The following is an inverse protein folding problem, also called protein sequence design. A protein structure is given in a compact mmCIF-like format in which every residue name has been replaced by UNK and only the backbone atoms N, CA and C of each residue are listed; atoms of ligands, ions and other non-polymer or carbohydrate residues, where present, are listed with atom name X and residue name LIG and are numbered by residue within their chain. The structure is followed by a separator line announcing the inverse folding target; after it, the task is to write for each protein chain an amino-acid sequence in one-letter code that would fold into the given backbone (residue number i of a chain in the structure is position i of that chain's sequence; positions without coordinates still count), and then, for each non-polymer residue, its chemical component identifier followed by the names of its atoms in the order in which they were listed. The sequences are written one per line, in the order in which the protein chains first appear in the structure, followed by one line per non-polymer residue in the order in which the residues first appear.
data_IF_897384034763
#
_entry.id   IF_897384034763
#
_cell.length_a   1.000
_cell.length_b   1.000
_cell.length_c   1.000
_cell.angle_alpha   90.00
_cell.angle_beta   90.00
_cell.angle_gamma   90.00
#
_symmetry.space_group_name_H-M   'P 1'
#
loop_
_entity.id
_entity.type
_entity.pdbx_description
1 polymer ?
#
# COMPACT_ATOMS: atom_id res chain seq x y z
N UNK A 1 -7.85 3.22 50.85
CA UNK A 1 -7.94 4.35 50.12
C UNK A 1 -9.03 3.15 48.95
N UNK A 2 -10.08 3.68 49.13
CA UNK A 2 -11.01 2.98 47.77
C UNK A 2 -10.91 3.48 46.90
N UNK A 3 -10.48 2.22 45.35
CA UNK A 3 -9.97 2.60 44.48
C UNK A 3 -10.87 3.56 43.84
N UNK A 4 -10.66 4.57 42.78
CA UNK A 4 -11.81 5.20 41.88
C UNK A 4 -12.39 4.63 41.25
N UNK A 5 -13.81 5.27 40.52
CA UNK A 5 -14.55 4.70 39.89
C UNK A 5 -14.21 4.21 38.63
N UNK A 6 -13.60 5.35 37.62
CA UNK A 6 -12.29 5.09 36.61
C UNK A 6 -11.49 3.43 36.62
N UNK A 7 -10.14 3.83 37.92
CA UNK A 7 -9.88 2.88 38.29
C UNK A 7 -10.53 0.90 38.33
N UNK A 8 -11.69 0.89 38.96
CA UNK A 8 -12.72 0.09 39.12
C UNK A 8 -13.23 -0.68 37.72
N UNK A 9 -13.71 0.49 36.72
CA UNK A 9 -14.04 0.72 35.78
C UNK A 9 -13.06 -0.24 34.73
N UNK A 10 -12.30 0.19 34.32
CA UNK A 10 -10.47 -0.40 34.21
C UNK A 10 -10.52 -1.72 34.46
N UNK A 11 -10.55 -1.83 35.12
CA UNK A 11 -9.90 -2.81 35.88
C UNK A 11 -11.08 -4.37 35.35
N UNK A 12 -12.58 -3.66 35.15
CA UNK A 12 -13.68 -4.72 34.72
C UNK A 12 -13.44 -4.71 33.24
N UNK A 13 -12.76 -3.51 32.27
CA UNK A 13 -12.66 -3.51 30.85
C UNK A 13 -11.43 -3.92 30.61
N UNK A 14 -10.38 -4.36 31.28
CA UNK A 14 -8.81 -4.83 30.74
C UNK A 14 -8.69 -5.80 29.86
N UNK A 15 -9.62 -6.78 29.92
CA UNK A 15 -10.01 -7.97 29.34
C UNK A 15 -10.37 -7.44 27.98
N UNK A 16 -11.36 -6.18 27.70
CA UNK A 16 -11.48 -6.12 26.33
C UNK A 16 -10.35 -5.44 25.50
N UNK A 17 -10.43 -5.56 23.89
CA UNK A 17 -9.32 -4.57 22.90
C UNK A 17 -9.89 -3.09 23.21
N UNK A 18 -9.49 -2.22 23.27
CA UNK A 18 -9.77 -0.97 22.58
C UNK A 18 -10.68 -0.58 21.45
N UNK A 19 -11.34 -0.27 21.61
CA UNK A 19 -12.25 -0.38 20.07
C UNK A 19 -11.42 0.03 19.26
N UNK A 20 -11.35 -0.61 18.10
CA UNK A 20 -10.50 0.63 16.30
C UNK A 20 -11.28 0.02 15.04
N UNK A 21 -12.54 -0.46 15.50
CA UNK A 21 -13.30 -0.57 14.01
C UNK A 21 -12.79 -1.80 13.08
N UNK A 22 -12.13 -2.48 13.29
CA UNK A 22 -11.51 -3.84 13.13
C UNK A 22 -12.37 -5.12 13.72
N UNK A 23 -13.63 -5.68 12.98
CA UNK A 23 -13.85 -6.41 13.63
C UNK A 23 -13.38 -7.87 13.77
N UNK A 24 -12.14 -7.99 13.12
CA UNK A 24 -11.42 -9.41 14.30
C UNK A 24 -10.86 -9.25 15.50
N UNK A 25 -10.78 -8.15 15.51
CA UNK A 25 -10.45 -7.60 16.88
C UNK A 25 -11.12 -7.39 18.18
N UNK A 26 -12.37 -6.92 17.83
CA UNK A 26 -13.71 -6.53 18.39
C UNK A 26 -14.47 -6.26 17.62
N UNK A 27 -16.01 -7.02 17.67
CA UNK A 27 -17.05 -6.30 17.17
C UNK A 27 -17.56 -5.17 17.99
N UNK A 28 -18.36 -4.46 17.31
CA UNK A 28 -18.95 -3.23 17.94
C UNK A 28 -20.01 -3.86 18.83
N UNK A 29 -21.06 -4.81 18.48
CA UNK A 29 -21.76 -5.45 19.72
C UNK A 29 -20.77 -6.32 21.10
N UNK A 30 -19.95 -7.00 20.80
CA UNK A 30 -19.27 -7.22 21.63
C UNK A 30 -18.47 -6.47 22.70
N UNK A 31 -18.38 -5.07 22.37
CA UNK A 31 -17.34 -4.28 22.86
C UNK A 31 -18.30 -3.66 23.68
N UNK A 32 -19.41 -3.11 22.82
CA UNK A 32 -21.00 -2.52 23.43
C UNK A 32 -21.15 -3.42 24.92
N UNK A 33 -21.57 -4.41 25.09
CA UNK A 33 -22.19 -5.55 25.49
C UNK A 33 -20.84 -5.58 26.88
N UNK A 34 -19.62 -5.59 26.22
CA UNK A 34 -19.20 -5.54 27.38
C UNK A 34 -18.61 -4.52 28.46
N UNK A 35 -18.73 -3.11 27.91
CA UNK A 35 -18.94 -1.26 28.83
C UNK A 35 -20.04 -1.41 29.32
N UNK A 36 -21.25 -1.60 28.43
CA UNK A 36 -22.79 -2.05 29.30
C UNK A 36 -22.55 -2.40 30.66
N UNK A 37 -22.59 -4.15 30.91
CA UNK A 37 -22.19 -4.79 31.82
C UNK A 37 -21.26 -4.14 32.80
N UNK A 38 -20.00 -3.24 32.42
CA UNK A 38 -19.44 -2.63 33.47
C UNK A 38 -19.40 -1.61 34.13
N UNK A 39 -20.78 -0.53 33.72
CA UNK A 39 -21.55 -0.40 34.26
C UNK A 39 -22.21 -0.40 34.93
N UNK A 40 -23.51 -1.63 34.51
CA UNK A 40 -24.25 -2.44 35.70
C UNK A 40 -23.70 -3.00 36.63
N UNK A 41 -22.24 -3.16 36.71
CA UNK A 41 -21.23 -4.01 37.54
C UNK A 41 -21.19 -2.79 38.79
N UNK A 42 -21.10 -1.56 38.62
CA UNK A 42 -20.32 -0.57 39.26
C UNK A 42 -21.28 1.11 39.37
N UNK A 43 -22.69 0.69 38.96
CA UNK A 43 -24.05 1.38 39.51
C UNK A 43 -23.77 2.20 38.64
N UNK A 44 -22.93 2.86 37.55
CA UNK A 44 -22.95 4.25 36.90
C UNK A 44 -24.41 4.14 35.98
N UNK A 45 -25.07 4.90 36.52
CA UNK A 45 -26.44 5.14 35.40
C UNK A 45 -26.26 6.84 35.33
N UNK A 46 -25.44 7.50 35.74
CA UNK A 46 -25.45 8.81 34.26
C UNK A 46 -24.97 8.81 33.46
N UNK A 47 -25.59 9.48 32.63
CA UNK A 47 -25.00 9.42 30.76
C UNK A 47 -23.66 9.55 30.22
N UNK A 48 -23.35 11.10 31.66
CA UNK A 48 -22.00 11.71 31.18
C UNK A 48 -20.78 11.17 31.75
N UNK A 49 -20.62 10.27 33.12
CA UNK A 49 -20.29 9.36 33.80
C UNK A 49 -19.88 8.17 32.77
N UNK A 50 -20.71 7.79 32.14
CA UNK A 50 -20.92 6.23 31.28
C UNK A 50 -20.16 6.81 29.54
N UNK A 51 -20.49 8.23 29.59
CA UNK A 51 -19.80 8.28 28.43
C UNK A 51 -18.37 8.51 28.38
N UNK A 52 -17.77 9.17 29.22
CA UNK A 52 -16.10 9.45 29.56
C UNK A 52 -15.83 8.10 29.77
N UNK A 53 -16.43 7.42 30.50
CA UNK A 53 -15.76 6.18 30.77
C UNK A 53 -15.66 4.96 29.72
N UNK A 54 -16.83 5.26 28.78
CA UNK A 54 -16.88 4.25 27.16
C UNK A 54 -16.11 5.12 26.02
N UNK A 55 -15.44 6.34 26.41
CA UNK A 55 -14.05 6.60 25.19
C UNK A 55 -12.95 6.32 26.02
N UNK A 56 -12.68 6.26 27.09
CA UNK A 56 -11.69 5.66 27.59
C UNK A 56 -10.90 4.05 27.09
N UNK A 57 -12.34 3.21 26.48
CA UNK A 57 -12.42 2.18 25.70
C UNK A 57 -12.33 1.85 24.42
N UNK A 58 -12.32 3.32 23.90
CA UNK A 58 -12.35 3.06 22.36
C UNK A 58 -10.54 3.60 22.02
N UNK A 59 -10.22 3.09 20.68
CA UNK A 59 -9.07 3.30 20.26
C UNK A 59 -8.47 5.03 19.87
N UNK A 60 -7.17 5.80 20.81
CA UNK A 60 -7.35 6.79 20.38
C UNK A 60 -7.51 8.13 19.01
N UNK A 61 -7.46 7.09 18.09
CA UNK A 61 -7.64 7.51 16.38
C UNK A 61 -9.31 7.84 16.48
N UNK A 62 -9.96 6.54 16.79
CA UNK A 62 -11.36 6.68 16.78
C UNK A 62 -11.93 7.59 17.52
N UNK A 63 -11.62 7.97 18.56
CA UNK A 63 -11.91 8.85 19.65
C UNK A 63 -11.72 10.08 19.10
N UNK A 64 -10.34 10.60 17.69
CA UNK A 64 -10.25 11.61 17.31
C UNK A 64 -11.20 11.71 16.61
N UNK A 65 -11.40 10.83 15.66
CA UNK A 65 -12.78 11.01 14.71
C UNK A 65 -13.92 11.30 15.02
N UNK A 66 -14.41 10.81 16.24
CA UNK A 66 -15.79 11.02 16.73
C UNK A 66 -15.41 12.73 17.52
N UNK A 67 -14.25 13.18 17.99
CA UNK A 67 -14.09 14.51 18.32
C UNK A 67 -14.35 15.56 17.33
N UNK A 68 -13.73 15.18 16.11
CA UNK A 68 -13.68 15.71 14.81
C UNK A 68 -15.70 15.88 14.55
N UNK A 69 -16.46 14.66 14.45
CA UNK A 69 -17.30 14.46 14.03
C UNK A 69 -18.46 15.78 14.80
N UNK A 70 -18.26 15.58 16.10
CA UNK A 70 -19.11 16.35 16.96
C UNK A 70 -18.76 17.99 16.86
N UNK A 71 -17.33 18.23 16.35
CA UNK A 71 -17.57 19.59 16.13
C UNK A 71 -17.96 20.06 15.64
N UNK A 72 -18.18 19.62 14.44
CA UNK A 72 -19.20 19.96 13.00
C UNK A 72 -20.31 19.65 13.11
N UNK A 73 -20.66 19.66 14.36
CA UNK A 73 -22.73 19.18 14.23
C UNK A 73 -23.53 20.05 15.40
N UNK A 74 -22.86 21.23 15.31
CA UNK A 74 -23.40 22.46 16.69
C UNK A 74 -23.08 22.13 18.36
N UNK A 75 -22.48 23.29 18.50
CA UNK A 75 -22.98 23.75 20.29
C UNK A 75 -23.30 22.92 20.95
N UNK A 76 -22.29 23.06 22.02
CA UNK A 76 -21.69 23.06 23.41
C UNK A 76 -22.75 21.99 24.45
N UNK A 77 -23.80 21.07 23.73
CA UNK A 77 -24.51 20.25 24.36
C UNK A 77 -23.27 18.82 25.01
N UNK A 78 -23.43 18.80 26.27
CA UNK A 78 -22.41 17.24 26.65
C UNK A 78 -22.96 16.43 25.88
N UNK A 79 -22.26 15.38 25.84
CA UNK A 79 -21.89 14.64 24.51
C UNK A 79 -22.33 12.83 25.43
N UNK A 80 -23.50 12.41 24.73
CA UNK A 80 -23.91 11.30 25.14
C UNK A 80 -23.47 9.63 24.67
N UNK A 81 -23.33 8.85 25.62
CA UNK A 81 -22.97 7.54 25.29
C UNK A 81 -23.91 6.96 24.15
N UNK A 82 -25.30 7.28 23.72
CA UNK A 82 -25.85 6.55 22.83
C UNK A 82 -25.49 7.34 21.51
N UNK A 83 -25.10 8.95 21.26
CA UNK A 83 -25.16 9.44 20.33
C UNK A 83 -23.34 8.94 19.80
N UNK A 84 -22.58 8.26 20.61
CA UNK A 84 -21.05 7.63 20.10
C UNK A 84 -21.73 6.36 19.83
N UNK A 85 -22.68 5.61 20.31
CA UNK A 85 -22.74 4.42 20.41
C UNK A 85 -23.52 4.37 18.40
N UNK A 86 -24.59 5.33 18.15
CA UNK A 86 -25.04 5.23 16.97
C UNK A 86 -23.84 5.63 15.68
N UNK A 87 -23.15 6.61 16.18
CA UNK A 87 -21.89 6.98 15.34
C UNK A 87 -21.17 5.63 15.35
N UNK A 88 -20.49 5.26 15.87
CA UNK A 88 -19.67 3.86 16.02
C UNK A 88 -20.49 2.83 15.12
N UNK A 89 -22.04 2.32 15.45
CA UNK A 89 -22.62 1.64 14.53
C UNK A 89 -23.21 2.13 13.10
N UNK A 90 -22.59 3.52 12.51
CA UNK A 90 -23.17 3.78 11.04
C UNK A 90 -21.49 3.96 10.31
N UNK A 91 -20.19 3.72 11.12
CA UNK A 91 -19.21 3.75 10.52
C UNK A 91 -18.32 2.81 10.65
N UNK A 92 -19.01 1.60 11.32
CA UNK A 92 -18.38 0.10 11.64
C UNK A 92 -19.22 -0.56 11.74
N UNK A 93 -19.83 -0.83 11.98
CA UNK A 93 -20.84 -1.80 11.94
C UNK A 93 -22.02 -2.09 11.63
N UNK A 94 -21.41 -1.85 10.06
CA UNK A 94 -22.34 -2.28 8.88
C UNK A 94 -21.95 -4.14 8.62
N UNK A 95 -22.86 -4.93 8.59
CA UNK A 95 -23.36 -5.70 7.59
C UNK A 95 -24.26 -4.82 6.49
N UNK A 96 -22.90 -4.09 5.61
CA UNK A 96 -23.48 -4.06 4.23
C UNK A 96 -24.28 -2.50 3.97
N UNK A 97 -23.23 -1.34 4.10
CA UNK A 97 -22.81 0.01 3.59
C UNK A 97 -22.27 -0.31 1.94
N UNK A 98 -23.44 -0.25 0.86
CA UNK A 98 -23.37 0.03 -0.34
C UNK A 98 -21.45 0.68 -0.52
N UNK A 99 -21.62 1.92 0.33
CA UNK A 99 -20.35 2.40 0.47
C UNK A 99 -18.62 1.47 0.68
N UNK A 100 -19.01 0.37 1.58
CA UNK A 100 -17.71 -0.21 1.95
C UNK A 100 -17.58 -1.31 0.76
N UNK A 101 -18.52 -1.75 0.13
CA UNK A 101 -18.58 -2.83 -0.80
C UNK A 101 -17.66 -2.06 -1.56
N UNK A 102 -18.46 -0.53 -2.29
CA UNK A 102 -17.77 0.01 -3.44
C UNK A 102 -16.48 0.35 -3.05
N UNK A 103 -16.47 0.35 -2.15
CA UNK A 103 -14.66 0.67 -1.89
C UNK A 103 -13.94 -0.57 -2.27
N UNK A 104 -14.06 -1.80 -1.56
CA UNK A 104 -13.72 -3.04 -1.63
C UNK A 104 -13.65 -3.32 -2.82
N UNK A 105 -14.35 -2.92 -4.25
CA UNK A 105 -15.00 -3.64 -5.50
C UNK A 105 -13.85 -2.32 -6.22
N UNK A 106 -13.60 -1.16 -5.95
CA UNK A 106 -12.68 -0.73 -6.29
C UNK A 106 -10.83 -1.06 -6.31
N UNK A 107 -11.08 -1.62 -5.33
CA UNK A 107 -9.56 -2.35 -4.89
C UNK A 107 -9.35 -3.45 -5.23
N UNK A 108 -10.21 -4.39 -5.34
CA UNK A 108 -10.21 -5.99 -5.78
C UNK A 108 -9.40 -5.84 -7.03
N UNK A 109 -8.08 -6.62 -7.11
CA UNK A 109 -7.51 -7.38 -8.09
C UNK A 109 -6.96 -8.15 -8.25
N UNK A 110 -6.98 -9.32 -9.49
CA UNK A 110 -6.97 -10.50 -9.15
C UNK A 110 -5.38 -10.30 -9.17
N UNK A 111 -4.52 -11.81 -8.91
CA UNK A 111 -3.09 -11.51 -8.66
C UNK A 111 -2.85 -13.02 -10.06
N UNK A 112 -2.09 -13.54 -10.82
CA UNK A 112 -1.38 -13.97 -11.42
C UNK A 112 -1.10 -15.41 -10.35
N UNK A 113 -1.78 -16.96 -10.56
CA UNK A 113 -1.85 -18.00 -10.10
C UNK A 113 -3.23 -18.09 -8.68
N UNK A 114 -3.94 -16.66 -8.91
CA UNK A 114 -4.88 -16.95 -8.32
C UNK A 114 -6.48 -17.87 -9.09
N UNK A 115 -7.02 -18.34 -8.62
CA UNK A 115 -8.41 -19.04 -9.43
C UNK A 115 -9.62 -17.88 -9.70
N UNK A 116 -9.97 -17.78 -10.83
CA UNK A 116 -10.44 -16.65 -11.27
C UNK A 116 -11.77 -16.97 -11.03
N UNK A 117 -12.22 -18.04 -10.82
CA UNK A 117 -13.59 -18.34 -10.59
C UNK A 117 -13.94 -18.14 -8.75
N UNK A 118 -13.32 -18.10 -8.09
CA UNK A 118 -13.23 -17.75 -6.77
C UNK A 118 -12.99 -16.01 -7.07
N UNK A 119 -12.25 -15.48 -7.53
CA UNK A 119 -12.34 -14.31 -7.56
C UNK A 119 -13.54 -13.68 -8.50
N UNK A 120 -13.97 -14.15 -9.55
CA UNK A 120 -15.14 -14.02 -10.15
C UNK A 120 -16.58 -13.67 -9.27
N UNK A 121 -16.68 -14.60 -8.29
CA UNK A 121 -17.63 -14.86 -6.95
C UNK A 121 -17.45 -14.14 -6.23
N UNK A 122 -16.10 -13.48 -5.55
CA UNK A 122 -16.04 -12.06 -5.01
C UNK A 122 -16.46 -10.80 -5.26
N UNK A 123 -16.28 -11.06 -6.92
CA UNK A 123 -16.50 -9.80 -7.54
C UNK A 123 -17.83 -9.49 -7.35
N UNK A 124 -18.66 -10.49 -7.93
CA UNK A 124 -19.93 -10.60 -7.98
C UNK A 124 -20.65 -10.20 -6.58
N UNK A 125 -20.38 -10.85 -5.30
CA UNK A 125 -20.61 -10.81 -4.26
C UNK A 125 -20.48 -9.06 -3.68
N UNK A 126 -19.81 -8.61 -3.83
CA UNK A 126 -19.16 -7.14 -3.75
C UNK A 126 -19.77 -6.61 -4.91
N UNK A 127 -20.15 -6.29 -5.88
CA UNK A 127 -20.91 -5.80 -6.89
C UNK A 127 -22.35 -5.60 -6.24
N UNK A 128 -23.10 -6.67 -6.18
CA UNK A 128 -24.07 -7.16 -5.47
C UNK A 128 -24.32 -6.29 -4.01
N UNK A 129 -23.81 -6.35 -3.09
CA UNK A 129 -23.71 -5.54 -1.93
C UNK A 129 -23.34 -4.08 -2.31
N UNK A 130 -22.73 -3.42 -3.47
CA UNK A 130 -22.37 -2.41 -3.57
C UNK A 130 -23.77 -1.61 -4.66
N UNK A 131 -25.05 -2.53 -4.89
CA UNK A 131 -25.84 -1.89 -5.72
C UNK A 131 -25.73 -1.63 -6.77
N UNK A 132 -24.36 -2.28 -8.07
CA UNK A 132 -23.55 -2.06 -9.35
C UNK A 132 -24.10 -3.47 -9.78
N UNK A 133 -25.28 -3.01 -10.88
CA UNK A 133 -25.97 -4.11 -11.82
C UNK A 133 -25.34 -3.91 -12.76
N UNK A 134 -25.43 -5.11 -13.91
CA UNK A 134 -25.07 -5.16 -14.84
C UNK A 134 -25.63 -4.40 -16.33
N UNK A 135 -25.70 -3.60 -16.46
CA UNK A 135 -26.19 -2.68 -17.42
C UNK A 135 -25.52 -1.99 -18.43
N UNK A 136 -26.11 -2.09 -20.09
CA UNK A 136 -25.73 -1.30 -21.22
C UNK A 136 -25.37 -0.24 -21.13
N UNK A 137 -26.57 0.42 -19.73
CA UNK A 137 -26.70 1.85 -20.16
C UNK A 137 -25.27 2.43 -18.66
N UNK A 138 -24.90 1.74 -17.94
CA UNK A 138 -24.04 1.92 -17.18
C UNK A 138 -23.19 1.24 -16.93
N UNK A 139 -21.84 1.00 -17.38
CA UNK A 139 -20.62 0.17 -17.46
C UNK A 139 -19.81 0.10 -16.58
N UNK A 140 -20.49 0.40 -14.91
CA UNK A 140 -19.62 0.76 -14.24
C UNK A 140 -19.66 -0.50 -13.37
N UNK A 141 -20.26 -1.79 -14.02
CA UNK A 141 -19.70 -3.08 -13.36
C UNK A 141 -18.60 -3.33 -14.27
N UNK A 142 -18.82 -3.40 -15.78
CA UNK A 142 -18.01 -3.83 -16.84
C UNK A 142 -16.59 -2.99 -16.55
N UNK A 143 -16.65 -2.00 -16.27
CA UNK A 143 -15.18 -1.21 -16.23
C UNK A 143 -14.49 -1.09 -14.71
N UNK A 144 -15.22 -2.04 -13.64
CA UNK A 144 -14.42 -2.22 -12.53
C UNK A 144 -14.02 -3.46 -12.80
N UNK A 145 -14.62 -4.94 -13.33
CA UNK A 145 -14.33 -5.69 -13.59
C UNK A 145 -12.93 -5.93 -14.55
N UNK A 146 -13.32 -5.14 -15.77
CA UNK A 146 -12.01 -4.97 -16.39
C UNK A 146 -10.51 -4.11 -15.60
N UNK A 147 -11.11 -3.55 -14.48
CA UNK A 147 -9.37 -2.75 -14.13
C UNK A 147 -9.49 -3.28 -12.97
N UNK A 148 -10.20 -4.78 -12.41
CA UNK A 148 -9.36 -5.35 -11.50
C UNK A 148 -8.21 -6.49 -12.38
N UNK A 149 -8.05 -6.73 -13.50
CA UNK A 149 -7.19 -7.47 -14.38
C UNK A 149 -5.96 -7.05 -14.42
N UNK A 150 -4.80 -7.24 -13.98
CA UNK A 150 -3.75 -7.24 -15.00
C UNK A 150 -3.39 -6.48 -16.35
N UNK A 151 -2.45 -5.61 -16.38
CA UNK A 151 -2.65 -4.60 -17.90
C UNK A 151 -2.53 -5.35 -19.16
N UNK A 152 -2.10 -6.73 -18.72
CA UNK A 152 -1.70 -6.99 -20.27
C UNK A 152 -3.40 -8.01 -20.40
N UNK A 153 -4.08 -8.44 -19.08
CA UNK A 153 -5.03 -8.80 -19.54
C UNK A 153 -6.25 -7.70 -19.87
N UNK A 154 -5.78 -6.67 -19.38
CA UNK A 154 -6.71 -5.83 -19.74
C UNK A 154 -6.66 -4.77 -21.33
N UNK A 155 -5.00 -5.03 -21.91
CA UNK A 155 -5.20 -4.70 -22.77
C UNK A 155 -5.93 -5.66 -24.16
N UNK A 156 -6.41 -7.12 -23.72
CA UNK A 156 -6.78 -8.00 -25.03
C UNK A 156 -8.45 -7.68 -24.37
N UNK A 157 -9.18 -7.62 -22.41
CA UNK A 157 -10.17 -7.09 -23.21
C UNK A 157 -10.49 -5.65 -23.53
N UNK A 158 -10.14 -4.87 -23.49
CA UNK A 158 -9.73 -3.90 -24.14
C UNK A 158 -9.92 -3.03 -25.69
N UNK A 159 -9.29 -4.16 -26.13
CA UNK A 159 -9.01 -4.75 -27.72
C UNK A 159 -10.16 -4.58 -28.26
N UNK A 160 -10.97 -5.56 -28.07
CA UNK A 160 -11.85 -6.09 -28.70
C UNK A 160 -13.23 -5.67 -27.58
N UNK A 161 -13.61 -4.43 -27.95
CA UNK A 161 -14.48 -3.98 -26.87
C UNK A 161 -15.90 -4.58 -26.57
N UNK A 162 -15.57 -4.88 -25.10
CA UNK A 162 -16.77 -5.74 -24.76
C UNK A 162 -17.69 -4.83 -24.27
N UNK A 163 -18.91 -5.86 -24.58
CA UNK A 163 -20.01 -5.02 -24.85
C UNK A 163 -20.93 -5.30 -23.50
N UNK A 164 -20.69 -6.14 -22.56
CA UNK A 164 -21.52 -6.27 -21.30
C UNK A 164 -20.03 -6.79 -20.45
N UNK A 165 -20.73 -7.13 -18.71
CA UNK A 165 -19.50 -7.73 -17.52
C UNK A 165 -19.56 -9.54 -18.43
N UNK A 166 -21.07 -9.71 -18.61
CA UNK A 166 -20.93 -11.19 -19.17
C UNK A 166 -20.05 -11.53 -19.82
N UNK A 167 -19.99 -10.60 -21.36
CA UNK A 167 -19.11 -10.60 -21.94
C UNK A 167 -17.42 -10.36 -22.14
N UNK A 168 -17.17 -9.55 -20.95
CA UNK A 168 -15.77 -9.34 -20.45
C UNK A 168 -15.36 -10.91 -19.68
N UNK A 169 -16.59 -10.77 -18.51
CA UNK A 169 -16.01 -12.45 -17.80
C UNK A 169 -15.46 -13.74 -18.55
N UNK A 170 -16.39 -13.98 -19.76
CA UNK A 170 -16.37 -14.99 -20.80
C UNK A 170 -14.94 -15.10 -20.73
N UNK A 171 -14.40 -13.70 -21.56
CA UNK A 171 -13.21 -13.30 -22.39
C UNK A 171 -11.92 -13.95 -21.24
N UNK A 172 -12.10 -13.12 -19.94
CA UNK A 172 -11.43 -12.88 -19.11
C UNK A 172 -10.60 -14.66 -18.86
N UNK A 173 -11.90 -15.40 -18.54
CA UNK A 173 -11.58 -16.80 -17.93
C UNK A 173 -10.65 -17.52 -19.32
N UNK A 174 -11.32 -17.17 -20.54
CA UNK A 174 -10.20 -17.58 -21.90
C UNK A 174 -8.52 -17.10 -22.10
N UNK A 175 -8.27 -15.86 -21.55
CA UNK A 175 -7.53 -15.17 -21.14
C UNK A 175 -6.43 -15.32 -20.35
N UNK A 176 -6.92 -15.74 -19.17
CA UNK A 176 -6.44 -15.92 -17.79
C UNK A 176 -6.00 -17.65 -17.70
N UNK A 177 -6.86 -18.23 -18.20
CA UNK A 177 -6.50 -19.78 -18.94
C UNK A 177 -5.24 -19.93 -19.32
N UNK A 178 -5.42 -18.90 -21.00
CA UNK A 178 -4.05 -19.30 -21.39
C UNK A 178 -2.67 -18.47 -21.32
N UNK A 179 -2.58 -17.94 -20.20
CA UNK A 179 -1.80 -17.04 -19.23
C UNK A 179 -1.42 -17.79 -18.63
N UNK A 180 -2.18 -19.25 -17.93
CA UNK A 180 -1.98 -19.57 -16.54
C UNK A 180 -1.05 -20.82 -17.35
N UNK A 181 -1.38 -21.65 -18.54
CA UNK A 181 -0.35 -22.69 -19.62
C UNK A 181 1.02 -22.04 -19.96
N UNK A 182 0.60 -20.40 -20.28
CA UNK A 182 2.27 -20.42 -20.73
C UNK A 182 3.09 -20.10 -19.53
N UNK A 183 2.91 -19.70 -18.20
CA UNK A 183 3.73 -19.63 -17.77
C UNK A 183 4.24 -20.91 -16.60
N UNK A 184 3.53 -21.69 -17.04
CA UNK A 184 3.69 -23.08 -16.37
C UNK A 184 2.97 -22.89 -15.06
N UNK A 185 2.29 -22.44 -14.62
CA UNK A 185 1.15 -22.82 -13.64
C UNK A 185 0.19 -24.03 -13.50
N UNK A 186 0.87 -24.97 -12.96
CA UNK A 186 -0.05 -25.97 -13.90
C UNK A 186 -1.20 -26.52 -12.59
N UNK A 187 -1.36 -25.46 -11.77
CA UNK A 187 -2.12 -25.30 -10.62
C UNK A 187 -3.90 -25.31 -11.08
N UNK A 188 -3.67 -24.53 -12.14
CA UNK A 188 -4.81 -23.85 -13.16
C UNK A 188 -5.58 -24.95 -13.79
N UNK A 189 -4.63 -26.24 -14.42
CA UNK A 189 -5.39 -27.30 -15.15
C UNK A 189 -5.91 -28.45 -14.53
N UNK A 190 -5.85 -28.48 -13.00
CA UNK A 190 -6.97 -30.09 -12.53
C UNK A 190 -7.47 -29.74 -11.25
N UNK A 191 -8.85 -28.86 -11.69
CA UNK A 191 -10.32 -29.51 -11.11
C UNK A 191 -11.40 -29.52 -12.25
N UNK A 192 -11.99 -30.98 -12.27
CA UNK A 192 -13.08 -30.86 -12.81
C UNK A 192 -14.18 -30.12 -12.37
N UNK A 193 -14.26 -29.15 -13.50
CA UNK A 193 -15.50 -28.50 -13.49
C UNK A 193 -17.05 -29.70 -13.07
N UNK A 194 -17.59 -29.48 -11.87
CA UNK A 194 -19.07 -30.19 -12.47
C UNK A 194 -19.98 -29.70 -13.21
N UNK A 195 -19.76 -30.78 -14.17
CA UNK A 195 -20.96 -30.36 -15.37
C UNK A 195 -22.27 -30.40 -14.88
N UNK A 196 -22.81 -28.66 -14.77
CA UNK A 196 -24.68 -28.40 -14.85
C UNK A 196 -24.12 -27.88 -16.30
N UNK A 197 -25.60 -28.53 -16.83
CA UNK A 197 -26.00 -27.45 -18.79
C UNK A 197 -25.92 -26.46 -18.31
N UNK A 198 -26.20 -25.50 -19.24
CA UNK A 198 -27.36 -25.11 -20.14
C UNK A 198 -26.41 -24.70 -22.00
N UNK A 199 -27.88 -24.60 -22.65
CA UNK A 199 -27.12 -25.50 -24.03
C UNK A 199 -26.50 -24.93 -24.81
N UNK A 200 -26.13 -25.61 -26.11
CA UNK A 200 -25.67 -25.14 -27.20
C UNK A 200 -26.57 -24.79 -28.18
N UNK A 201 -26.50 -23.22 -28.95
CA UNK A 201 -27.09 -22.99 -29.97
C UNK A 201 -26.17 -23.47 -31.31
N UNK A 202 -27.22 -24.39 -31.79
CA UNK A 202 -26.67 -25.37 -32.98
C UNK A 202 -27.36 -24.64 -34.28
N UNK A 203 -26.58 -23.40 -34.91
CA UNK A 203 -26.55 -23.33 -36.30
C UNK A 203 -25.61 -22.27 -36.58
N UNK A 204 -24.64 -22.62 -36.83
CA UNK A 204 -23.53 -22.27 -37.75
C UNK A 204 -22.19 -23.30 -38.30
N UNK A 205 -22.63 -23.68 -38.72
CA UNK A 205 -21.65 -24.73 -39.33
C UNK A 205 -21.44 -24.20 -40.58
N UNK A 206 -20.32 -24.53 -41.51
CA UNK A 206 -20.02 -25.03 -42.84
C UNK A 206 -18.89 -25.85 -42.68
N UNK A 207 -18.98 -26.92 -42.71
CA UNK A 207 -17.93 -28.17 -43.34
C UNK A 207 -16.44 -27.50 -43.40
N UNK A 208 -16.22 -28.82 -42.64
CA UNK A 208 -14.62 -29.16 -43.10
C UNK A 208 -14.67 -30.32 -43.92
N UNK A 209 -13.88 -30.70 -44.24
CA UNK A 209 -12.38 -30.65 -44.43
C UNK A 209 -11.46 -30.62 -45.75
N UNK A 210 -9.86 -30.38 -45.25
CA UNK A 210 -8.96 -31.06 -46.23
C UNK A 210 -7.99 -30.97 -45.48
N UNK A 211 -7.41 -32.40 -44.87
CA UNK A 211 -5.92 -32.48 -44.18
C UNK A 211 -4.98 -32.88 -45.48
N UNK A 212 -4.17 -32.65 -45.63
CA UNK A 212 -3.05 -33.28 -46.47
C UNK A 212 -1.57 -32.79 -45.60
N UNK A 213 -0.90 -34.35 -45.02
CA UNK A 213 0.11 -34.56 -44.23
C UNK A 213 0.98 -34.58 -45.70
N UNK A 214 2.18 -33.87 -45.13
CA UNK A 214 3.48 -34.68 -45.91
C UNK A 214 4.55 -34.21 -44.78
N UNK A 215 5.01 -35.46 -44.35
CA UNK A 215 6.52 -35.29 -44.04
C UNK A 215 7.69 -34.78 -45.30
N UNK A 216 8.83 -33.52 -44.69
CA UNK A 216 9.72 -34.47 -45.64
C UNK A 216 10.91 -33.54 -44.33
N UNK A 217 11.64 -34.57 -44.33
CA UNK A 217 13.14 -34.55 -43.53
C UNK A 217 14.34 -33.84 -44.61
N UNK A 218 14.85 -32.95 -43.77
CA UNK A 218 16.16 -32.64 -44.24
C UNK A 218 16.99 -31.57 -43.31
N UNK A 219 17.82 -31.94 -42.50
CA UNK A 219 18.81 -31.32 -42.09
C UNK A 219 20.24 -31.15 -42.87
N UNK A 220 21.34 -30.57 -42.90
CA UNK A 220 22.16 -30.95 -41.75
C UNK A 220 22.63 -29.26 -41.22
N UNK A 221 23.19 -30.20 -40.18
CA UNK A 221 24.67 -30.09 -39.09
C UNK A 221 25.33 -29.23 -39.18
N UNK A 222 25.49 -28.12 -38.17
CA UNK A 222 26.09 -27.14 -37.98
C UNK A 222 26.12 -26.44 -36.43
N UNK A 223 27.09 -27.20 -35.76
CA UNK A 223 27.76 -27.04 -34.33
C UNK A 223 27.44 -25.84 -33.16
N UNK A 224 27.04 -26.02 -32.38
CA UNK A 224 27.79 -27.13 -30.80
C UNK A 224 27.19 -27.01 -29.57
N UNK A 225 27.24 -28.16 -28.82
CA UNK A 225 27.36 -28.23 -27.92
C UNK A 225 28.05 -27.61 -26.73
N UNK A 226 27.87 -26.81 -26.31
CA UNK A 226 28.63 -26.09 -24.80
C UNK A 226 27.69 -26.79 -23.41
N UNK A 227 28.21 -27.35 -22.88
CA UNK A 227 28.05 -27.94 -21.25
C UNK A 227 27.10 -27.21 -20.79
N UNK A 228 25.59 -27.12 -20.12
CA UNK A 228 25.57 -27.04 -18.52
C UNK A 228 26.72 -27.76 -17.83
N UNK A 229 27.43 -27.32 -17.37
CA UNK A 229 28.30 -27.28 -15.95
C UNK A 229 29.25 -26.02 -15.74
N UNK A 230 28.80 -25.01 -15.56
CA UNK A 230 29.80 -24.26 -14.42
C UNK A 230 28.80 -23.67 -13.15
N UNK A 231 28.85 -24.37 -11.96
CA UNK A 231 28.66 -23.55 -11.12
C UNK A 231 29.59 -22.84 -10.84
N UNK A 232 29.91 -21.81 -10.59
CA UNK A 232 31.27 -21.34 -9.64
C UNK A 232 31.31 -21.41 -8.29
N UNK A 233 31.98 -22.57 -7.45
CA UNK A 233 32.11 -22.87 -5.96
C UNK A 233 32.48 -21.07 -5.75
N UNK A 234 31.28 -20.70 -4.86
CA UNK A 234 32.21 -19.91 -3.71
C UNK A 234 32.01 -20.55 -2.69
N UNK A 235 33.20 -20.49 -2.26
CA UNK A 235 33.83 -21.16 -0.29
C UNK A 235 32.87 -20.47 0.28
N UNK A 236 32.19 -21.22 1.03
CA UNK A 236 31.77 -20.50 2.79
C UNK A 236 30.16 -20.41 2.65
N UNK A 237 29.52 -20.20 3.86
CA UNK A 237 29.28 -22.19 4.96
C UNK A 237 28.78 -22.51 4.75
N UNK A 238 28.94 -23.79 4.72
CA UNK A 238 28.36 -24.79 4.76
C UNK A 238 26.28 -24.93 4.41
N UNK A 239 26.51 -25.20 3.07
CA UNK A 239 25.31 -25.19 2.32
C UNK A 239 24.65 -26.66 2.55
N UNK A 240 24.95 -27.69 3.16
CA UNK A 240 24.24 -28.60 3.69
C UNK A 240 23.43 -28.25 4.81
N UNK A 241 23.22 -27.31 6.06
CA UNK A 241 22.62 -26.86 6.78
C UNK A 241 21.54 -25.66 6.14
N UNK A 242 21.90 -25.01 5.32
CA UNK A 242 21.28 -23.59 4.59
C UNK A 242 20.28 -24.55 3.64
N UNK A 243 20.45 -26.27 3.30
CA UNK A 243 18.98 -26.53 2.89
C UNK A 243 18.27 -27.50 3.62
N UNK A 244 18.86 -27.86 4.50
CA UNK A 244 18.42 -28.60 6.01
C UNK A 244 17.27 -27.55 6.06
N UNK A 245 17.46 -26.42 6.72
CA UNK A 245 16.75 -25.48 7.25
C UNK A 245 15.30 -24.62 6.41
N UNK A 246 15.97 -24.64 5.23
CA UNK A 246 14.74 -24.27 4.14
C UNK A 246 13.86 -25.86 4.11
N UNK A 247 14.23 -27.00 4.24
CA UNK A 247 13.52 -27.71 4.02
C UNK A 247 12.84 -28.03 5.05
N UNK A 248 13.31 -27.52 6.51
CA UNK A 248 12.52 -27.57 7.87
C UNK A 248 11.51 -26.30 7.90
N UNK A 249 11.19 -25.19 7.03
CA UNK A 249 10.47 -24.48 7.25
C UNK A 249 10.70 -23.64 8.03
N UNK A 250 11.88 -23.56 8.62
CA UNK A 250 12.42 -22.51 9.34
C UNK A 250 13.57 -21.77 9.25
N UNK A 251 13.86 -20.37 9.27
CA UNK A 251 14.26 -19.21 8.91
C UNK A 251 16.08 -19.73 9.08
N UNK A 252 16.59 -19.31 7.89
CA UNK A 252 17.73 -19.67 6.91
C UNK A 252 19.02 -18.41 7.66
N UNK A 253 18.45 -17.51 8.46
CA UNK A 253 19.59 -16.91 9.75
C UNK A 253 19.40 -16.69 10.52
N UNK A 254 18.68 -17.35 11.57
CA UNK A 254 18.69 -17.66 12.75
C UNK A 254 18.20 -18.90 13.18
N UNK A 255 17.89 -20.08 12.25
CA UNK A 255 17.15 -21.40 11.95
C UNK A 255 16.15 -21.71 13.40
N UNK A 256 15.32 -20.37 13.44
CA UNK A 256 14.05 -20.53 14.47
C UNK A 256 12.82 -19.93 13.57
N UNK A 257 11.61 -21.14 14.02
CA UNK A 257 10.67 -21.00 12.88
C UNK A 257 9.70 -19.63 13.31
N UNK A 258 8.49 -19.39 12.07
CA UNK A 258 7.77 -18.78 12.55
C UNK A 258 7.72 -16.61 11.85
N UNK A 259 8.88 -16.58 11.41
CA UNK A 259 8.97 -15.62 10.33
C UNK A 259 10.03 -16.22 9.60
N UNK A 260 9.88 -14.91 8.44
CA UNK A 260 11.01 -15.13 7.06
C UNK A 260 12.19 -14.34 7.48
N UNK A 261 13.37 -14.19 6.24
CA UNK A 261 14.67 -13.86 6.60
C UNK A 261 14.83 -12.53 6.78
N UNK A 262 13.80 -11.93 5.95
CA UNK A 262 13.40 -10.90 6.34
C UNK A 262 13.25 -9.85 7.21
N UNK A 263 12.59 -10.28 8.15
CA UNK A 263 12.05 -10.25 9.43
C UNK A 263 12.75 -10.43 10.66
N UNK A 264 13.94 -11.06 10.34
CA UNK A 264 15.04 -11.54 11.20
C UNK A 264 15.38 -10.60 12.21
N UNK A 265 15.67 -10.62 13.56
CA UNK A 265 16.37 -9.36 14.13
C UNK A 265 17.85 -9.63 14.26
N UNK A 266 18.27 -10.81 13.91
CA UNK A 266 19.86 -11.16 14.04
C UNK A 266 20.31 -10.86 12.55
N UNK A 267 19.69 -10.36 11.65
CA UNK A 267 19.72 -9.63 10.70
C UNK A 267 20.22 -7.97 10.37
N UNK A 268 18.84 -7.70 11.50
CA UNK A 268 18.82 -6.33 11.34
C UNK A 268 20.07 -6.23 12.56
N UNK A 269 20.59 -6.25 13.55
CA UNK A 269 21.65 -6.64 14.01
C UNK A 269 23.31 -6.67 13.35
N UNK A 270 23.32 -7.68 12.53
CA UNK A 270 24.45 -7.44 11.83
C UNK A 270 24.91 -6.40 10.79
N UNK A 271 24.01 -5.69 10.68
CA UNK A 271 24.01 -4.83 10.00
C UNK A 271 24.88 -3.23 11.14
N UNK A 272 24.59 -3.59 12.82
CA UNK A 272 25.08 -2.92 13.80
C UNK A 272 25.93 -2.89 14.00
N UNK A 273 27.04 -4.12 13.97
CA UNK A 273 27.96 -4.27 14.57
C UNK A 273 28.92 -4.89 13.29
N UNK A 274 29.85 -3.32 12.96
CA UNK A 274 31.60 -4.06 12.29
C UNK A 274 31.90 -2.36 12.43
N UNK A 275 32.25 -1.89 13.96
CA UNK A 275 33.45 -0.97 14.21
C UNK A 275 33.62 -1.60 15.19
N UNK A 276 35.10 -1.91 15.32
CA UNK A 276 36.56 -1.88 15.96
C UNK A 276 37.83 -2.88 15.51
N UNK A 277 38.51 -1.82 15.28
CA UNK A 277 39.87 -2.24 15.42
C UNK A 277 40.63 -1.67 14.08
N UNK A 278 41.45 -0.74 13.80
CA UNK A 278 42.67 -0.18 13.41
C UNK A 278 43.55 -1.24 12.54
N UNK A 279 44.17 -0.78 11.46
CA UNK A 279 45.68 0.34 11.28
C UNK A 279 45.51 0.69 10.25
N UNK A 280 46.07 2.25 10.01
CA UNK A 280 46.84 2.83 8.83
C UNK A 280 46.93 2.38 7.31
N UNK A 281 46.09 2.91 6.46
CA UNK A 281 47.38 3.49 5.11
C UNK A 281 46.41 4.23 4.31
N UNK A 282 47.00 5.68 4.83
CA UNK A 282 47.59 6.32 3.65
C UNK A 282 46.72 7.11 2.68
N UNK A 283 46.29 8.30 2.55
CA UNK A 283 46.04 9.36 1.82
C UNK A 283 45.35 9.00 0.14
N UNK A 284 44.26 9.35 0.22
CA UNK A 284 44.32 10.78 -0.42
C UNK A 284 42.86 11.65 -0.10
N UNK A 285 43.37 13.17 0.42
CA UNK A 285 42.12 13.83 1.13
C UNK A 285 41.22 14.53 -0.57
N UNK A 286 39.86 14.50 -0.02
CA UNK A 286 38.83 15.27 -0.96
C UNK A 286 37.93 15.75 0.40
N UNK A 287 38.38 16.39 1.20
CA UNK A 287 37.37 17.32 2.95
C UNK A 287 37.26 18.10 1.79
N UNK A 288 36.01 18.16 1.09
CA UNK A 288 35.09 19.62 1.43
C UNK A 288 34.72 19.68 2.80
N UNK A 289 34.44 20.47 3.51
CA UNK A 289 33.98 20.48 4.55
C UNK A 289 32.75 20.98 4.33
N UNK A 290 31.16 19.90 4.85
CA UNK A 290 30.20 19.71 4.44
C UNK A 290 29.69 20.28 5.94
N UNK A 291 29.50 22.03 5.79
CA UNK A 291 28.87 22.60 6.73
C UNK A 291 27.71 21.65 6.96
N UNK A 292 27.17 22.00 8.61
CA UNK A 292 26.45 21.27 8.93
C UNK A 292 24.54 22.14 8.62
N UNK A 293 23.66 21.25 7.86
CA UNK A 293 22.34 22.05 7.66
C UNK A 293 21.89 21.58 8.73
N UNK A 294 21.09 23.11 9.53
CA UNK A 294 19.92 22.75 10.71
C UNK A 294 18.99 22.35 9.63
N UNK A 295 18.33 21.80 10.11
CA UNK A 295 16.66 21.59 9.70
C UNK A 295 15.71 22.69 9.57
N UNK A 296 15.62 23.56 10.66
CA UNK A 296 15.08 24.67 10.41
C UNK A 296 15.73 25.73 9.39
N UNK A 297 16.68 25.74 8.80
CA UNK A 297 17.74 26.45 7.76
C UNK A 297 17.07 26.22 6.38
N UNK A 298 17.23 24.52 6.39
CA UNK A 298 16.52 23.74 5.13
C UNK A 298 15.13 23.76 4.82
N UNK A 299 14.72 23.95 6.18
CA UNK A 299 12.72 24.23 6.20
C UNK A 299 12.68 25.60 5.40
N UNK A 300 13.30 26.67 5.87
CA UNK A 300 13.09 28.24 5.14
C UNK A 300 13.86 28.06 3.67
N UNK A 301 15.18 27.40 3.31
CA UNK A 301 15.24 27.12 1.98
C UNK A 301 14.19 26.89 1.23
N UNK A 302 13.23 25.87 1.56
CA UNK A 302 12.11 25.14 0.90
C UNK A 302 11.35 26.64 -0.33
N UNK A 303 11.16 27.37 0.68
CA UNK A 303 10.36 28.37 0.56
C UNK A 303 10.66 28.78 -0.98
N UNK A 304 9.27 29.07 -2.01
CA UNK A 304 10.25 29.57 -2.92
C UNK A 304 9.05 28.65 -4.50
N UNK A 305 9.92 29.16 -5.30
CA UNK A 305 9.30 28.49 -6.81
C UNK A 305 10.62 27.91 -7.10
N UNK A 306 10.49 26.64 -7.43
CA UNK A 306 11.44 25.41 -8.05
C UNK A 306 10.78 25.08 -9.63
N UNK A 307 11.65 24.57 -10.37
CA UNK A 307 11.63 23.74 -11.32
C UNK A 307 11.95 22.34 -10.86
N UNK A 308 11.30 21.26 -11.54
CA UNK A 308 11.66 20.12 -11.25
C UNK A 308 11.69 18.87 -12.30
N UNK A 309 12.99 17.96 -12.19
CA UNK A 309 13.04 17.06 -12.83
C UNK A 309 12.87 15.69 -12.21
N UNK A 310 11.96 14.71 -12.59
CA UNK A 310 11.49 13.70 -12.05
C UNK A 310 12.01 12.32 -13.10
N UNK A 311 12.55 11.36 -12.73
CA UNK A 311 12.89 9.85 -13.09
C UNK A 311 12.81 9.01 -12.40
N UNK A 312 11.60 8.36 -12.60
CA UNK A 312 11.08 6.99 -12.32
C UNK A 312 11.33 5.86 -12.90
N UNK A 313 11.86 4.62 -12.05
CA UNK A 313 12.22 3.47 -12.61
C UNK A 313 12.16 2.33 -11.87
N UNK A 314 11.43 1.44 -12.70
CA UNK A 314 10.72 0.20 -11.74
C UNK A 314 11.97 -0.58 -11.54
N UNK A 315 11.61 -2.25 -10.66
CA UNK A 315 13.38 -2.24 -10.16
C UNK A 315 13.04 -3.69 -11.21
N UNK A 316 12.43 -4.13 -12.03
CA UNK A 316 12.63 -4.74 -13.20
C UNK A 316 13.36 -4.49 -14.34
N UNK A 317 13.66 -2.72 -14.18
CA UNK A 317 14.61 -2.19 -15.16
C UNK A 317 14.14 -1.73 -16.57
N UNK A 318 13.10 -2.33 -16.74
CA UNK A 318 12.65 -2.28 -18.26
C UNK A 318 12.15 -0.58 -18.52
N UNK A 319 11.33 0.02 -18.02
CA UNK A 319 10.48 1.03 -18.09
C UNK A 319 11.58 2.03 -17.14
N UNK A 320 11.34 3.18 -17.75
CA UNK A 320 11.57 4.70 -17.18
C UNK A 320 10.88 5.60 -17.92
N UNK A 321 10.19 5.99 -16.58
CA UNK A 321 9.50 6.86 -16.64
C UNK A 321 10.13 8.71 -16.47
N UNK A 322 9.66 9.91 -17.51
CA UNK A 322 10.28 10.90 -16.90
C UNK A 322 9.42 12.09 -17.00
N UNK A 323 9.61 12.97 -15.94
CA UNK A 323 8.39 13.89 -15.41
C UNK A 323 9.07 15.45 -15.08
N UNK A 324 8.47 16.62 -15.82
CA UNK A 324 9.17 17.95 -15.66
C UNK A 324 8.14 18.54 -15.03
N UNK A 325 8.44 19.86 -14.55
CA UNK A 325 7.09 20.49 -13.67
C UNK A 325 8.17 21.59 -13.04
N UNK A 326 7.11 22.27 -12.50
CA UNK A 326 7.02 23.16 -11.19
C UNK A 326 6.44 22.97 -10.02
N UNK A 327 7.05 23.19 -9.09
CA UNK A 327 6.36 23.35 -7.45
C UNK A 327 6.74 24.45 -7.18
N UNK A 328 5.98 24.90 -6.02
CA UNK A 328 5.91 26.64 -5.24
C UNK A 328 5.71 25.77 -3.55
N UNK A 329 6.73 26.46 -2.81
CA UNK A 329 6.47 25.60 -1.44
C UNK A 329 6.03 27.58 -1.06
N UNK A 330 4.73 27.63 -0.60
CA UNK A 330 4.60 29.03 0.44
C UNK A 330 4.02 29.04 1.75
N UNK A 331 4.41 30.14 2.19
CA UNK A 331 3.99 29.56 3.61
C UNK A 331 2.31 29.85 3.92
N UNK A 332 1.93 29.47 4.89
CA UNK A 332 0.51 29.41 4.77
C UNK A 332 -0.29 30.18 6.11
N UNK A 333 -1.08 30.85 6.18
CA UNK A 333 -1.46 32.19 7.05
C UNK A 333 -1.35 31.26 8.57
N UNK A 334 -1.28 30.50 9.13
CA UNK A 334 -0.72 29.88 10.22
C UNK A 334 0.03 30.08 10.74
N UNK A 335 1.97 30.39 9.86
CA UNK A 335 2.63 31.49 10.21
C UNK A 335 3.80 30.45 9.71
N UNK A 336 5.01 30.88 10.58
CA UNK A 336 6.23 30.21 10.46
C UNK A 336 6.60 28.75 11.20
N UNK A 337 7.14 28.22 10.08
CA UNK A 337 6.79 26.62 10.55
C UNK A 337 5.74 25.79 9.59
N UNK A 338 4.97 25.99 8.71
CA UNK A 338 4.26 25.59 7.80
C UNK A 338 4.41 26.28 6.39
N UNK A 339 4.56 25.45 5.33
CA UNK A 339 4.62 24.93 3.85
C UNK A 339 3.46 24.67 3.35
N UNK A 340 2.60 25.29 2.75
CA UNK A 340 1.65 24.57 1.59
C UNK A 340 2.56 24.64 0.14
N UNK A 341 2.92 23.14 0.04
CA UNK A 341 3.58 22.77 -1.35
C UNK A 341 2.50 22.32 -2.57
N UNK A 342 2.91 23.02 -3.40
CA UNK A 342 2.14 22.43 -4.74
C UNK A 342 2.92 21.97 -6.01
N UNK A 343 2.45 20.95 -6.65
CA UNK A 343 3.46 20.93 -7.74
C UNK A 343 2.47 20.40 -9.12
N UNK A 344 3.01 20.60 -10.21
CA UNK A 344 2.36 20.48 -11.76
C UNK A 344 3.30 19.96 -12.26
N UNK A 345 3.12 18.94 -13.47
CA UNK A 345 4.23 18.51 -14.19
C UNK A 345 3.18 17.23 -15.35
N UNK A 346 4.43 17.56 -16.45
CA UNK A 346 4.38 16.44 -17.40
C UNK A 346 4.54 15.54 -17.28
N UNK A 347 4.43 14.30 -17.68
CA UNK A 347 5.12 12.75 -17.29
C UNK A 347 5.00 12.23 -18.44
N UNK A 348 6.22 12.26 -19.22
CA UNK A 348 6.43 11.52 -20.62
C UNK A 348 6.37 9.82 -20.76
N UNK A 349 4.95 9.87 -21.30
CA UNK A 349 4.76 8.57 -21.49
C UNK A 349 3.26 8.61 -22.92
N UNK A 350 3.54 8.34 -23.85
CA UNK A 350 2.88 8.15 -25.48
C UNK A 350 2.04 9.25 -25.41
N UNK A 351 2.09 10.03 -25.27
CA UNK A 351 1.38 11.42 -25.23
C UNK A 351 1.57 12.39 -24.52
N UNK A 352 2.26 11.86 -23.27
CA UNK A 352 2.44 13.40 -21.83
C UNK A 352 1.12 12.73 -21.21
N UNK A 353 1.34 12.50 -19.60
CA UNK A 353 0.16 12.99 -19.23
C UNK A 353 0.97 13.99 -18.11
N UNK A 354 -0.41 15.03 -17.52
CA UNK A 354 -0.40 15.77 -16.80
C UNK A 354 -0.69 15.42 -15.80
N UNK A 355 -0.17 15.81 -14.77
CA UNK A 355 -0.48 15.90 -12.86
C UNK A 355 -0.31 16.81 -12.11
N UNK A 356 -0.87 16.67 -11.15
CA UNK A 356 -0.56 17.79 -9.57
C UNK A 356 -0.68 17.05 -8.48
N UNK A 357 0.22 17.70 -7.97
CA UNK A 357 -0.06 17.52 -6.30
C UNK A 357 -0.02 18.21 -5.08
N UNK A 358 -0.64 18.04 -4.06
CA UNK A 358 -0.36 19.21 -3.10
C UNK A 358 -0.21 18.43 -1.87
N UNK A 359 0.78 19.19 -0.88
CA UNK A 359 1.12 18.72 0.27
C UNK A 359 1.05 19.86 1.26
N UNK A 360 1.37 19.51 2.76
CA UNK A 360 1.75 20.40 3.86
C UNK A 360 2.66 20.21 4.54
N UNK A 361 3.62 20.89 4.43
CA UNK A 361 5.00 20.73 5.26
C UNK A 361 5.31 21.65 6.88
N UNK A 362 5.48 21.01 7.99
CA UNK A 362 5.21 21.36 8.79
C UNK A 362 6.53 21.00 9.51
N UNK A 363 7.31 22.37 9.93
CA UNK A 363 8.54 22.16 11.17
C UNK A 363 8.04 21.82 12.31
N UNK A 364 8.42 21.12 13.39
CA UNK A 364 8.27 21.38 14.92
C UNK A 364 9.84 20.91 15.07
N UNK A 365 9.92 22.19 15.92
CA UNK A 365 11.51 22.78 16.17
C UNK A 365 11.53 21.84 17.50
N UNK A 366 10.55 21.55 18.15
CA UNK A 366 11.32 21.04 19.50
C UNK A 366 11.74 19.31 19.28
N UNK A 367 11.52 19.46 17.61
CA UNK A 367 11.82 17.63 17.78
C UNK A 367 13.01 17.36 16.61
N UNK A 368 13.39 19.06 16.13
CA UNK A 368 14.19 19.02 14.65
C UNK A 368 13.91 17.90 13.27
N UNK A 369 11.90 18.04 13.12
CA UNK A 369 11.56 17.30 12.13
C UNK A 369 10.78 18.15 11.32
N UNK A 370 10.62 17.21 10.53
CA UNK A 370 9.55 18.09 9.02
C UNK A 370 8.53 16.96 8.59
N UNK A 371 7.47 17.31 9.25
CA UNK A 371 6.33 16.07 9.07
C UNK A 371 5.58 16.66 7.67
N UNK A 372 4.81 15.93 6.78
CA UNK A 372 4.98 16.05 5.24
C UNK A 372 3.30 15.60 5.86
N UNK A 373 1.91 16.20 5.08
CA UNK A 373 0.64 15.96 4.86
C UNK A 373 0.39 15.98 3.40
N UNK A 374 -0.60 14.88 3.25
CA UNK A 374 -1.42 14.87 2.12
C UNK A 374 -2.53 16.18 2.08
N UNK A 375 -2.72 16.84 0.87
CA UNK A 375 -3.87 17.73 0.44
C UNK A 375 -5.05 17.30 0.28
N UNK A 376 -5.88 16.90 0.45
CA UNK A 376 -6.89 16.12 -0.08
C UNK A 376 -8.61 16.74 -0.08
N UNK A 377 -9.44 17.36 -0.83
CA UNK A 377 -10.21 17.73 -0.67
C UNK A 377 -10.18 19.06 0.48
N UNK A 378 -9.15 19.54 0.77
CA UNK A 378 -9.03 20.66 1.28
C UNK A 378 -8.62 20.50 2.77
N UNK A 379 -8.44 19.58 2.80
CA UNK A 379 -7.87 18.79 4.00
C UNK A 379 -6.47 18.15 4.77
N UNK A 380 -5.71 18.17 5.34
CA UNK A 380 -4.38 18.11 5.56
C UNK A 380 -3.80 17.54 7.00
N UNK A 381 -5.29 16.27 7.29
CA UNK A 381 -5.11 15.72 8.37
C UNK A 381 -4.16 14.64 7.78
N UNK A 382 -4.01 13.65 6.74
CA UNK A 382 -3.47 12.22 6.59
C UNK A 382 -1.75 12.87 6.04
N UNK A 383 -0.96 11.71 7.44
CA UNK A 383 0.78 12.19 7.34
C UNK A 383 0.65 11.18 6.53
N UNK A 384 1.60 11.45 5.74
CA UNK A 384 2.52 10.76 4.65
C UNK A 384 3.41 10.85 5.04
N UNK A 385 4.75 11.45 5.58
CA UNK A 385 6.08 11.08 6.42
C UNK A 385 6.93 11.96 7.32
N UNK A 386 7.52 11.62 8.08
CA UNK A 386 8.20 12.50 8.60
C UNK A 386 9.68 12.42 8.05
N UNK A 387 10.34 13.69 8.41
CA UNK A 387 11.47 13.70 7.89
C UNK A 387 12.97 14.43 9.32
N UNK A 388 13.69 13.11 9.11
CA UNK A 388 14.94 13.44 10.24
C UNK A 388 15.72 13.58 9.31
N UNK A 389 17.02 14.60 9.87
CA UNK A 389 18.31 14.75 9.63
C UNK A 389 19.24 13.31 9.61
N UNK A 390 19.70 12.76 9.30
CA UNK A 390 21.04 11.42 9.94
C UNK A 390 22.05 12.10 9.85
N UNK A 391 22.69 11.87 11.13
CA UNK A 391 23.64 12.00 11.83
C UNK A 391 25.06 11.99 11.14
N UNK A 392 24.98 10.87 10.04
CA UNK A 392 26.03 10.61 9.71
C UNK A 392 26.12 11.76 8.07
N UNK A 393 25.30 12.75 7.67
CA UNK A 393 25.40 13.72 6.61
C UNK A 393 24.29 14.80 6.80
N UNK A 394 25.13 15.65 7.28
CA UNK A 394 24.23 17.05 7.61
C UNK A 394 23.55 17.92 6.74
N UNK A 395 23.99 16.95 5.06
CA UNK A 395 22.70 17.08 3.71
C UNK A 395 21.81 16.11 3.59
N UNK A 396 21.15 15.07 4.39
CA UNK A 396 20.75 14.07 4.37
C UNK A 396 19.15 13.51 5.37
N UNK A 397 18.02 14.26 4.94
CA UNK A 397 16.71 13.85 5.57
C UNK A 397 16.50 12.28 5.30
N UNK A 398 15.76 11.37 6.12
CA UNK A 398 15.01 10.63 5.68
C UNK A 398 13.94 10.39 6.53
N UNK A 399 12.85 9.57 5.83
CA UNK A 399 11.23 9.05 5.98
C UNK A 399 10.62 8.23 5.82
N UNK A 400 10.15 7.24 6.78
CA UNK A 400 9.41 5.86 6.27
C UNK A 400 8.85 5.68 6.83
N UNK A 401 7.20 5.74 5.57
CA UNK A 401 5.77 5.38 5.45
C UNK A 401 5.44 4.36 4.78
N UNK A 402 4.35 3.65 5.68
CA UNK A 402 3.82 2.47 5.19
C UNK A 402 2.43 3.01 4.67
N UNK A 403 2.17 3.36 2.90
CA UNK A 403 0.85 3.81 2.05
C UNK A 403 -0.03 2.74 1.95
N UNK A 404 -0.88 2.07 2.52
CA UNK A 404 -1.44 0.68 2.55
C UNK A 404 -0.20 -0.47 2.43
N UNK A 405 -0.75 -1.52 2.02
CA UNK A 405 0.68 -2.42 1.53
C UNK A 405 2.06 -2.35 0.62
N UNK A 406 2.30 -0.90 0.41
CA UNK A 406 3.92 -0.48 0.07
C UNK A 406 4.23 0.52 0.96
N UNK A 407 5.59 0.28 1.31
CA UNK A 407 6.13 0.70 2.14
C UNK A 407 7.24 1.83 1.11
N UNK A 408 7.22 2.77 1.69
CA UNK A 408 7.80 4.36 1.41
C UNK A 408 8.75 4.77 2.04
N UNK A 409 10.48 4.02 1.50
CA UNK A 409 11.38 5.03 2.43
C UNK A 409 11.77 6.40 1.40
N UNK A 410 12.05 7.10 1.73
CA UNK A 410 11.72 8.60 1.40
C UNK A 410 13.34 9.02 1.84
N UNK A 411 13.81 9.71 0.98
CA UNK A 411 15.59 10.63 1.29
C UNK A 411 15.57 11.66 0.66
N UNK A 412 15.59 12.79 1.71
CA UNK A 412 16.14 13.91 0.81
C UNK A 412 17.58 14.32 0.85
N UNK A 413 18.20 15.25 -0.15
CA UNK A 413 19.05 15.57 -0.25
C UNK A 413 19.61 16.75 -0.58
N UNK A 414 20.09 17.80 0.59
CA UNK A 414 20.12 19.03 0.16
C UNK A 414 21.62 19.36 -0.53
N UNK A 415 21.56 20.12 -1.58
CA UNK A 415 22.83 20.93 -1.89
C UNK A 415 22.72 22.14 -1.87
N UNK A 416 23.59 23.26 -2.38
CA UNK A 416 23.74 24.02 -1.99
C UNK A 416 22.69 25.15 -3.09
N UNK A 417 22.40 25.04 -4.35
CA UNK A 417 21.43 25.16 -5.63
C UNK A 417 20.56 24.06 -5.52
N UNK A 418 20.27 23.37 -5.15
CA UNK A 418 18.96 22.31 -5.58
C UNK A 418 18.57 21.26 -4.39
N UNK A 419 17.68 20.41 -4.33
CA UNK A 419 17.38 19.54 -3.31
C UNK A 419 16.82 18.56 -4.39
N UNK A 420 17.36 16.99 -3.60
CA UNK A 420 16.49 15.76 -4.33
C UNK A 420 15.90 15.30 -3.54
N UNK A 421 14.59 14.64 -3.58
CA UNK A 421 13.58 13.59 -3.15
C UNK A 421 13.32 12.55 -3.84
N UNK A 422 13.70 11.33 -2.92
CA UNK A 422 13.87 9.73 -3.55
C UNK A 422 12.99 9.34 -2.65
N UNK A 423 12.23 8.67 -3.36
CA UNK A 423 11.12 7.73 -2.87
C UNK A 423 11.40 6.17 -3.58
N UNK A 424 12.35 5.53 -2.36
CA UNK A 424 12.61 3.83 -3.05
C UNK A 424 11.48 2.91 -2.20
N UNK A 425 10.24 2.73 -3.07
CA UNK A 425 8.83 2.31 -2.55
C UNK A 425 8.77 0.85 -3.03
N UNK A 426 8.94 -0.09 -2.13
CA UNK A 426 8.66 -1.44 -2.08
C UNK A 426 7.76 -1.92 -1.30
N UNK A 427 6.71 -2.97 -2.10
CA UNK A 427 5.50 -3.26 -2.21
C UNK A 427 4.75 -4.46 -2.97
N UNK A 428 3.97 -4.91 -2.62
CA UNK A 428 3.03 -5.89 -3.35
C UNK A 428 2.22 -5.04 -4.25
N UNK A 429 1.88 -3.65 -3.99
CA UNK A 429 1.07 -3.16 -4.88
C UNK A 429 2.44 -2.27 -6.63
N UNK A 430 3.38 -1.91 -5.35
CA UNK A 430 4.48 -0.43 -5.85
C UNK A 430 5.91 -1.09 -5.90
N UNK A 431 6.65 -0.95 -6.90
CA UNK A 431 8.13 -1.20 -6.78
C UNK A 431 8.82 -0.47 -7.35
N UNK A 432 9.22 0.29 -7.33
CA UNK A 432 10.03 1.35 -8.30
C UNK A 432 10.95 2.23 -7.44
N UNK A 433 11.88 3.50 -7.54
CA UNK A 433 13.11 3.95 -7.54
C UNK A 433 12.28 5.49 -8.13
N UNK A 434 11.94 6.32 -7.57
CA UNK A 434 11.49 7.80 -7.70
C UNK A 434 12.36 8.95 -7.37
N UNK A 435 13.42 9.63 -7.99
CA UNK A 435 14.20 10.29 -8.14
C UNK A 435 13.52 11.80 -8.33
N UNK A 436 13.19 12.88 -7.79
CA UNK A 436 12.87 14.29 -8.63
C UNK A 436 14.02 15.55 -8.02
N UNK A 437 14.88 15.98 -8.76
CA UNK A 437 15.82 17.09 -8.53
C UNK A 437 14.71 18.46 -8.50
N UNK A 438 14.84 19.07 -7.76
CA UNK A 438 14.20 20.55 -7.39
C UNK A 438 15.56 21.72 -7.92
N UNK A 439 15.36 22.85 -8.21
CA UNK A 439 16.06 23.70 -9.13
C UNK A 439 15.75 25.07 -9.15
N UNK A 440 15.89 26.11 -7.87
CA UNK A 440 14.99 27.12 -7.42
C UNK A 440 15.07 28.16 -8.78
N UNK A 441 13.92 28.59 -8.79
CA UNK A 441 14.00 29.95 -9.97
C UNK A 441 13.78 30.98 -9.91
#
# INVERSE_FOLDING_TARGET
MTASTEERFMALTKKIPLFNGDKKIVTLGAWKTAILNAFDALDIEDEKGQYALAVLCVHPEVASDWREHKSDKEGLASPKLNDLLEWLKDIYDDSGSSFSAMNLLKVLQIKYGEDIHTFNKTFEELAHDANVEDGKENPTMLNLYIGAFPRDIQRTLLKEACESYTDAKTRAIREWRSYSIANGDVRAINKPQNREYEPMDVNSLPSKPRYTHTNNNRAPAGRGMLNLNYIPQIDGPDTSIFQQRLRDGVCTACGRAGHKEAYCYSVVARGQSKTLNSTNTSQVAWEQEEAEVDMSVFFRALCGRWEFERVITHDMGHDTLHARGSAVFKETESGVNELHYREQGVLSCGGGLEFHREYVYRYVSSQGVISVYFVENGRSDRLFHMLKFVEDGAKKAKGTHLCGDDMYNTTYKVFDDRFEVIHDVRGPRKCYTSVTTFRKI
#
